data_IF_328587727432
#
_entry.id   IF_328587727432
#
_cell.length_a   1.000
_cell.length_b   1.000
_cell.length_c   1.000
_cell.angle_alpha   90.00
_cell.angle_beta   90.00
_cell.angle_gamma   90.00
#
_symmetry.space_group_name_H-M   'P 1'
#
loop_
_entity.id
_entity.type
_entity.pdbx_description
1 polymer ?
#
# COMPACT_ATOMS: atom_id res chain seq x y z
N UNK A 1 -13.15 5.13 6.92
CA UNK A 1 -12.69 4.12 5.99
C UNK A 1 -10.99 3.39 6.56
N UNK A 2 -10.98 2.48 6.39
CA UNK A 2 -9.72 2.05 6.68
C UNK A 2 -8.91 1.57 5.43
N UNK A 3 -7.75 1.69 5.50
CA UNK A 3 -6.96 1.33 4.49
C UNK A 3 -5.97 0.37 4.64
N UNK A 4 -6.08 -0.65 4.31
CA UNK A 4 -5.02 -1.92 4.57
C UNK A 4 -3.69 -1.89 3.88
N UNK A 5 -2.83 -2.22 3.98
CA UNK A 5 -1.64 -2.06 3.13
C UNK A 5 -0.89 -3.29 2.57
N UNK A 6 -0.79 -4.34 2.02
CA UNK A 6 0.65 -4.72 2.39
C UNK A 6 2.09 -4.62 1.86
N UNK A 7 2.79 -4.65 2.42
CA UNK A 7 4.24 -4.15 1.84
C UNK A 7 5.55 -5.16 1.43
N UNK A 8 6.18 -5.07 0.69
CA UNK A 8 7.16 -5.93 0.26
C UNK A 8 6.61 -7.30 -0.60
N UNK A 9 5.82 -7.18 -1.45
CA UNK A 9 4.79 -7.99 -1.83
C UNK A 9 5.32 -7.99 -3.59
N UNK A 10 5.57 -6.81 -3.95
CA UNK A 10 6.38 -7.30 -5.53
C UNK A 10 7.55 -7.70 -5.20
N UNK A 11 8.30 -8.74 -6.21
CA UNK A 11 9.23 -9.78 -6.19
C UNK A 11 10.04 -8.78 -6.90
N UNK A 12 9.94 -7.67 -7.87
CA UNK A 12 10.92 -6.78 -8.42
C UNK A 12 11.17 -6.21 -7.59
N UNK A 13 10.49 -5.69 -6.46
CA UNK A 13 10.63 -4.37 -5.76
C UNK A 13 11.83 -4.68 -4.91
N UNK A 14 11.62 -5.70 -4.13
CA UNK A 14 12.06 -6.60 -3.46
C UNK A 14 13.67 -6.57 -3.99
N UNK A 15 13.61 -7.11 -4.48
CA UNK A 15 15.22 -7.08 -5.57
C UNK A 15 15.95 -6.00 -6.08
N UNK A 16 14.97 -4.93 -6.16
CA UNK A 16 15.80 -3.26 -6.99
C UNK A 16 16.52 -2.71 -4.82
N UNK A 17 15.52 -3.31 -4.07
CA UNK A 17 15.93 -2.65 -2.92
C UNK A 17 16.58 -3.07 -1.85
N UNK A 18 17.07 -4.46 -2.32
CA UNK A 18 18.08 -5.25 -1.95
C UNK A 18 17.62 -5.88 -0.93
N UNK A 19 16.43 -6.04 -0.48
CA UNK A 19 15.52 -6.72 0.60
C UNK A 19 15.24 -8.09 0.12
N UNK A 20 15.22 -8.82 1.74
CA UNK A 20 15.01 -10.00 1.45
C UNK A 20 13.36 -10.23 1.63
N UNK A 21 12.80 -11.44 0.68
CA UNK A 21 11.59 -11.22 0.61
C UNK A 21 11.02 -12.25 1.92
N UNK A 22 9.79 -11.36 2.91
CA UNK A 22 9.36 -11.69 3.46
C UNK A 22 8.55 -13.08 4.20
N UNK A 23 8.71 -13.90 5.07
CA UNK A 23 8.13 -14.90 5.33
C UNK A 23 6.60 -14.69 5.28
N UNK A 24 6.34 -13.82 5.93
CA UNK A 24 5.27 -13.17 6.63
C UNK A 24 4.82 -11.98 6.02
N UNK A 25 3.21 -11.61 5.25
CA UNK A 25 2.85 -10.16 4.60
C UNK A 25 3.49 -9.17 5.57
N UNK A 26 3.79 -8.14 5.65
CA UNK A 26 4.27 -7.03 5.88
C UNK A 26 2.64 -6.09 5.89
N UNK A 27 2.05 -6.14 7.00
CA UNK A 27 0.55 -4.93 6.83
C UNK A 27 1.11 -3.89 7.80
N UNK A 28 0.20 -2.92 7.19
CA UNK A 28 0.08 -1.68 7.59
C UNK A 28 -1.23 -0.63 7.08
N UNK A 29 -1.72 0.18 8.03
CA UNK A 29 -2.64 0.81 8.03
C UNK A 29 -2.21 2.01 7.36
N UNK A 30 -3.13 2.91 6.63
CA UNK A 30 -2.97 4.49 6.44
C UNK A 30 -4.08 4.87 6.53
N UNK A 31 -4.56 5.95 7.18
CA UNK A 31 -5.88 6.72 7.45
C UNK A 31 -6.35 7.20 6.15
N UNK A 32 -7.53 7.63 6.37
CA UNK A 32 -7.91 7.83 4.99
C UNK A 32 -7.95 9.75 4.81
N UNK A 33 -7.34 10.22 5.88
CA UNK A 33 -6.81 11.32 5.57
C UNK A 33 -6.22 11.51 4.70
N UNK A 34 -4.83 10.27 4.08
CA UNK A 34 -4.00 9.89 3.14
C UNK A 34 -4.12 10.30 1.99
N UNK A 35 -5.67 9.63 1.74
CA UNK A 35 -6.47 9.91 0.40
C UNK A 35 -6.35 11.28 -0.19
N UNK A 36 -5.46 10.99 -1.43
CA UNK A 36 -5.38 12.45 -2.36
C UNK A 36 -6.85 12.34 -3.19
N UNK A 37 -8.18 12.57 -3.33
CA UNK A 37 -8.92 12.94 -3.82
C UNK A 37 -8.45 12.66 -5.68
N UNK A 38 -9.37 12.66 -6.43
CA UNK A 38 -9.02 12.51 -7.94
C UNK A 38 -8.88 13.87 -8.69
N UNK A 39 -9.69 14.78 -8.31
CA UNK A 39 -9.69 15.53 -8.41
C UNK A 39 -8.63 16.72 -8.17
N UNK A 40 -7.83 16.64 -6.82
CA UNK A 40 -6.93 17.28 -6.57
C UNK A 40 -5.30 17.18 -7.05
N UNK A 41 -4.35 17.81 -7.29
CA UNK A 41 -3.19 17.80 -7.27
C UNK A 41 -2.29 16.94 -5.85
N UNK A 42 -1.28 15.72 -6.43
CA UNK A 42 -0.38 15.68 -5.15
C UNK A 42 0.59 16.94 -4.92
N UNK A 43 0.68 17.31 -3.71
CA UNK A 43 1.97 18.29 -3.44
C UNK A 43 3.01 17.97 -2.72
N UNK A 44 4.04 17.88 -3.41
CA UNK A 44 5.24 17.81 -2.95
C UNK A 44 5.65 18.34 -1.86
N UNK A 45 5.77 17.48 0.04
CA UNK A 45 6.07 17.96 0.65
C UNK A 45 7.55 18.87 1.03
N UNK A 46 7.54 19.83 1.81
CA UNK A 46 8.73 20.57 1.92
C UNK A 46 9.54 20.23 2.81
N UNK A 47 9.16 18.97 4.30
CA UNK A 47 10.16 18.99 4.79
C UNK A 47 11.10 17.71 4.77
N UNK A 48 11.34 17.34 3.29
CA UNK A 48 11.78 16.22 3.37
C UNK A 48 12.67 17.04 1.80
N UNK A 49 14.02 16.22 1.77
CA UNK A 49 15.10 16.29 0.63
C UNK A 49 14.90 15.27 -0.39
N UNK A 50 13.96 14.39 0.54
CA UNK A 50 14.24 13.20 -0.53
C UNK A 50 13.13 13.07 -1.80
N UNK A 51 13.41 12.42 -2.88
CA UNK A 51 13.13 11.28 -3.77
C UNK A 51 11.76 11.36 -3.40
N UNK A 52 10.14 11.63 -3.81
CA UNK A 52 8.87 10.89 -3.68
C UNK A 52 9.19 10.21 -4.75
N UNK A 53 8.84 8.76 -4.54
CA UNK A 53 8.64 7.69 -5.13
C UNK A 53 7.03 7.13 -5.65
N UNK A 54 6.32 7.47 -6.86
CA UNK A 54 5.64 6.91 -7.07
C UNK A 54 5.51 5.78 -7.29
N UNK A 55 4.48 4.78 -6.35
CA UNK A 55 4.19 3.10 -6.40
C UNK A 55 2.97 3.25 -6.85
N UNK A 56 2.74 2.15 -8.33
CA UNK A 56 1.81 1.93 -8.46
C UNK A 56 1.26 0.66 -8.04
N UNK A 57 -0.42 0.65 -6.94
CA UNK A 57 -0.93 -0.63 -6.56
C UNK A 57 -1.98 -1.21 -6.73
N UNK A 58 -2.05 -2.21 -7.08
CA UNK A 58 -3.63 -3.04 -7.02
C UNK A 58 -4.16 -2.67 -5.77
N UNK A 59 -5.62 -2.31 -6.30
CA UNK A 59 -6.29 -1.81 -4.79
C UNK A 59 -7.65 -3.33 -5.23
N UNK A 60 -7.88 -4.04 -3.52
CA UNK A 60 -8.85 -4.89 -3.62
C UNK A 60 -10.15 -3.74 -2.82
N UNK A 61 -11.50 -3.96 -3.02
CA UNK A 61 -12.39 -3.09 -2.19
C UNK A 61 -13.21 -4.30 -1.48
N UNK A 62 -12.99 -4.30 -0.25
CA UNK A 62 -13.74 -5.01 0.54
C UNK A 62 -15.32 -4.98 0.71
N UNK A 63 -15.87 -5.69 0.11
CA UNK A 63 -17.29 -5.38 0.30
C UNK A 63 -18.32 -6.13 1.30
N UNK A 64 -17.55 -7.03 2.08
CA UNK A 64 -18.09 -7.48 3.05
C UNK A 64 -17.22 -7.69 5.16
N UNK A 65 -18.31 -7.62 5.57
CA UNK A 65 -17.53 -7.76 7.36
C UNK A 65 -16.85 -9.41 6.79
N UNK A 66 -15.74 -9.81 7.88
CA UNK A 66 -15.38 -10.84 8.30
C UNK A 66 -14.56 -10.79 8.90
N UNK A 67 -13.66 -11.81 9.66
CA UNK A 67 -13.55 -12.64 10.52
C UNK A 67 -12.57 -13.70 10.64
N UNK A 68 -11.55 -14.28 10.52
CA UNK A 68 -10.98 -15.68 11.01
C UNK A 68 -11.21 -16.08 9.55
N UNK A 69 -11.22 -15.67 8.43
CA UNK A 69 -12.01 -16.34 7.18
C UNK A 69 -10.98 -17.08 6.58
N UNK A 70 -11.27 -18.33 6.29
CA UNK A 70 -10.36 -19.36 5.55
C UNK A 70 -9.94 -18.89 4.45
N UNK A 71 -8.93 -18.35 3.53
CA UNK A 71 -8.17 -17.95 2.40
C UNK A 71 -9.27 -18.46 1.10
N UNK A 72 -9.51 -20.05 1.23
CA UNK A 72 -10.42 -20.38 -0.15
C UNK A 72 -11.63 -19.11 0.01
N UNK A 73 -11.86 -18.89 0.63
CA UNK A 73 -13.07 -18.08 0.67
C UNK A 73 -12.77 -16.35 0.57
N UNK A 74 -11.77 -16.19 0.40
CA UNK A 74 -11.08 -14.88 -0.01
C UNK A 74 -11.80 -14.14 -0.98
N UNK A 75 -12.10 -14.82 -1.57
CA UNK A 75 -12.97 -13.96 -2.89
C UNK A 75 -14.22 -13.64 -2.87
N UNK A 76 -14.79 -14.23 -2.07
CA UNK A 76 -16.26 -13.47 -1.93
C UNK A 76 -16.43 -12.89 -0.71
N UNK A 77 -15.20 -11.76 -0.64
CA UNK A 77 -15.50 -10.30 0.35
C UNK A 77 -14.99 -9.16 -0.51
N UNK A 78 -14.62 -9.88 -1.93
CA UNK A 78 -14.61 -8.51 -2.42
C UNK A 78 -15.05 -8.70 -3.85
N UNK A 79 -15.36 -7.29 -4.86
CA UNK A 79 -16.27 -8.11 -6.36
C UNK A 79 -15.33 -6.75 -7.21
N UNK A 80 -14.37 -5.54 -6.74
CA UNK A 80 -13.65 -4.62 -7.58
C UNK A 80 -12.48 -4.79 -7.10
N UNK A 81 -11.76 -4.71 -8.07
CA UNK A 81 -10.46 -4.88 -8.08
C UNK A 81 -9.94 -3.09 -9.30
N UNK A 82 -9.07 -2.59 -8.62
CA UNK A 82 -8.75 -0.85 -9.12
C UNK A 82 -7.19 -1.22 -9.22
N UNK A 83 -6.69 0.18 -9.38
CA UNK A 83 -5.05 0.26 -9.75
C UNK A 83 -5.39 2.12 -8.78
N UNK A 84 -4.22 2.21 -8.09
CA UNK A 84 -4.08 3.12 -7.34
C UNK A 84 -2.47 3.67 -7.73
N UNK A 85 -1.48 5.06 -6.75
CA UNK A 85 -0.53 4.91 -6.92
C UNK A 85 -0.14 5.61 -5.25
N UNK A 86 0.75 4.77 -4.88
CA UNK A 86 1.11 5.29 -3.37
C UNK A 86 2.40 6.40 -3.68
N UNK A 87 2.41 7.68 -2.82
CA UNK A 87 3.58 8.54 -2.74
C UNK A 87 4.44 8.01 -1.78
N UNK A 88 5.59 7.89 -1.79
CA UNK A 88 6.55 7.32 -0.91
C UNK A 88 7.65 7.96 -0.35
N UNK A 89 7.94 8.66 0.51
CA UNK A 89 9.20 9.13 1.21
C UNK A 89 10.10 8.14 1.37
N UNK A 90 10.93 7.80 0.33
CA UNK A 90 12.14 6.79 0.30
C UNK A 90 12.66 6.65 1.81
N UNK A 91 13.81 8.01 1.91
CA UNK A 91 14.55 8.14 2.68
C UNK A 91 13.82 7.93 4.63
N UNK A 92 12.90 8.72 4.65
CA UNK A 92 11.70 8.60 5.65
C UNK A 92 11.15 6.96 6.19
N UNK A 93 11.03 6.63 4.88
CA UNK A 93 10.16 5.17 4.90
C UNK A 93 11.49 4.15 5.55
N UNK A 94 12.92 4.50 5.08
CA UNK A 94 13.86 3.09 4.93
C UNK A 94 14.41 3.61 6.75
N UNK A 95 14.05 4.69 7.28
CA UNK A 95 14.13 5.03 8.67
C UNK A 95 13.41 4.17 9.72
N UNK A 96 11.80 4.55 8.86
CA UNK A 96 11.48 3.72 9.83
C UNK A 96 10.93 1.84 9.74
N UNK A 97 11.78 1.69 8.99
CA UNK A 97 11.86 -0.11 9.04
C UNK A 97 12.21 -0.62 10.34
#
# INVERSE_FOLDING_TARGET
MKIICIGRNYTKHIEELHNEKPQAPVVFLKPDSAVVLKQHPFVIPDFTDDDIHHEMEIIVKINKVGKHINAKYAHKYYDEIGVGIDFTARSVQEKLK
#
